data_IF_413262673216
#
_entry.id   IF_413262673216
#
_cell.length_a   1.000
_cell.length_b   1.000
_cell.length_c   1.000
_cell.angle_alpha   90.00
_cell.angle_beta   90.00
_cell.angle_gamma   90.00
#
_symmetry.space_group_name_H-M   'P 1'
#
loop_
_entity.id
_entity.type
_entity.pdbx_description
1 polymer ?
#
# COMPACT_ATOMS: atom_id res chain seq x y z
N UNK A 1 15.43 13.63 14.21
CA UNK A 1 15.19 12.71 12.83
C UNK A 1 14.21 12.28 12.41
N UNK A 2 13.48 12.53 11.60
CA UNK A 2 12.36 12.36 11.08
C UNK A 2 12.40 10.53 10.57
N UNK A 3 12.46 9.53 11.13
CA UNK A 3 12.45 8.56 10.44
C UNK A 3 11.23 8.18 9.98
N UNK A 4 11.46 7.69 8.76
CA UNK A 4 10.58 7.61 7.85
C UNK A 4 10.10 6.16 7.62
N UNK A 5 9.10 5.45 7.93
CA UNK A 5 8.82 4.24 7.84
C UNK A 5 8.45 3.75 6.60
N UNK A 6 8.72 2.57 5.73
CA UNK A 6 7.96 1.87 4.87
C UNK A 6 7.10 0.75 4.79
N UNK A 7 5.75 0.72 4.89
CA UNK A 7 5.24 -0.35 4.51
C UNK A 7 4.64 -1.04 3.68
N UNK A 8 4.47 -2.44 3.62
CA UNK A 8 3.98 -2.88 2.52
C UNK A 8 2.51 -3.81 2.87
N UNK A 9 1.54 -4.26 2.29
CA UNK A 9 0.30 -4.85 2.67
C UNK A 9 -0.08 -5.28 1.88
N UNK A 10 -0.35 -6.48 1.54
CA UNK A 10 -0.91 -7.31 0.72
C UNK A 10 -2.73 -7.89 1.40
N UNK A 11 -3.38 -8.38 0.45
CA UNK A 11 -4.70 -9.02 0.62
C UNK A 11 -5.34 -8.26 2.17
N UNK A 12 -5.57 -7.07 1.91
CA UNK A 12 -5.96 -5.92 3.13
C UNK A 12 -5.72 -5.77 4.73
N UNK A 13 -4.19 -6.38 4.52
CA UNK A 13 -3.06 -6.67 5.57
C UNK A 13 -2.75 -7.24 6.65
N UNK A 14 -3.66 -8.86 5.58
CA UNK A 14 -3.10 -10.21 6.40
C UNK A 14 -1.91 -9.96 6.32
N UNK A 15 -0.99 -9.90 5.80
CA UNK A 15 0.09 -9.92 4.73
C UNK A 15 0.53 -8.77 5.16
N UNK A 16 2.01 -8.50 6.04
CA UNK A 16 2.78 -6.97 6.10
C UNK A 16 3.92 -7.55 6.26
N UNK A 17 4.70 -6.19 5.17
CA UNK A 17 6.37 -6.54 5.24
C UNK A 17 6.53 -5.18 5.85
N UNK A 18 6.81 -4.75 7.00
CA UNK A 18 7.97 -4.19 7.47
C UNK A 18 9.63 -3.58 7.33
N UNK A 19 9.81 -2.68 6.19
CA UNK A 19 11.22 -2.04 6.24
C UNK A 19 11.31 -2.00 7.55
N UNK A 20 12.41 -2.48 7.98
CA UNK A 20 13.00 -2.12 9.55
C UNK A 20 14.35 -0.95 9.16
N UNK A 21 14.75 -1.25 8.65
CA UNK A 21 16.05 -0.68 7.82
C UNK A 21 15.39 0.51 6.90
N UNK A 22 15.47 2.10 6.96
CA UNK A 22 15.11 3.09 6.13
C UNK A 22 15.77 2.95 4.63
N UNK A 23 15.09 3.21 3.72
CA UNK A 23 15.71 3.12 2.28
C UNK A 23 16.72 4.06 2.27
N UNK A 24 17.75 3.46 1.69
CA UNK A 24 18.75 4.07 1.56
C UNK A 24 18.45 5.31 0.32
N UNK A 25 17.48 4.98 -0.55
CA UNK A 25 17.31 5.30 -1.24
C UNK A 25 15.54 5.57 -2.16
N UNK A 26 14.70 6.88 -1.75
CA UNK A 26 13.80 6.58 -2.31
C UNK A 26 13.53 7.35 -2.90
N UNK A 27 12.58 7.48 -4.41
CA UNK A 27 12.54 8.06 -5.22
C UNK A 27 10.98 7.83 -5.41
N UNK A 28 10.62 9.22 -6.32
CA UNK A 28 8.96 9.01 -6.07
C UNK A 28 8.82 9.74 -7.32
N UNK A 29 8.50 9.06 -8.77
CA UNK A 29 8.20 10.26 -9.77
C UNK A 29 6.92 10.07 -9.99
N UNK A 30 6.29 11.30 -10.54
CA UNK A 30 4.82 11.19 -10.99
C UNK A 30 5.04 12.44 -12.67
N UNK A 31 4.63 11.22 -13.42
CA UNK A 31 4.93 11.68 -14.96
C UNK A 31 3.96 12.29 -15.30
N UNK A 32 3.80 13.33 -16.53
CA UNK A 32 2.56 13.48 -17.20
C UNK A 32 2.81 13.01 -18.34
N UNK A 33 1.37 12.30 -18.64
CA UNK A 33 1.31 11.45 -20.42
C UNK A 33 1.07 12.68 -21.43
N UNK A 34 2.15 13.89 -21.46
CA UNK A 34 2.07 14.64 -22.81
C UNK A 34 2.53 14.14 -24.17
N UNK A 35 1.60 14.69 -24.81
CA UNK A 35 2.13 14.24 -26.45
C UNK A 35 2.43 15.50 -27.01
N UNK A 36 3.64 15.70 -27.84
CA UNK A 36 4.03 16.40 -28.53
C UNK A 36 3.71 16.31 -29.90
N UNK A 37 3.03 17.45 -31.02
CA UNK A 37 2.77 16.82 -31.98
C UNK A 37 3.55 18.31 -32.90
N UNK A 38 4.09 17.98 -34.03
CA UNK A 38 4.91 19.00 -35.08
C UNK A 38 3.75 19.31 -35.85
N UNK A 39 3.62 20.92 -35.51
CA UNK A 39 3.04 21.49 -36.87
C UNK A 39 3.58 21.86 -38.03
N UNK A 40 2.96 22.01 -38.96
CA UNK A 40 3.18 21.71 -40.63
C UNK A 40 4.06 23.05 -40.91
N UNK A 41 3.74 24.38 -39.75
CA UNK A 41 3.99 25.65 -40.50
C UNK A 41 4.66 26.44 -38.92
N UNK A 42 4.82 25.53 -38.07
CA UNK A 42 5.13 26.58 -36.57
C UNK A 42 6.10 25.47 -35.64
N UNK A 43 6.88 24.50 -36.08
CA UNK A 43 7.58 23.86 -34.59
C UNK A 43 6.64 23.15 -34.08
N UNK A 44 6.78 22.69 -32.85
CA UNK A 44 6.43 21.48 -31.99
C UNK A 44 5.66 21.98 -31.16
N UNK A 45 4.20 21.44 -30.64
CA UNK A 45 3.60 21.61 -29.43
C UNK A 45 3.11 20.87 -28.40
N UNK A 46 3.49 20.74 -27.32
CA UNK A 46 3.09 20.06 -26.22
C UNK A 46 1.72 20.57 -25.34
N UNK A 47 1.50 19.08 -26.12
CA UNK A 47 -0.08 18.86 -25.55
C UNK A 47 -0.24 18.52 -23.82
N UNK A 48 -0.91 18.70 -23.23
CA UNK A 48 -1.20 18.39 -21.94
C UNK A 48 -1.74 16.57 -21.71
N UNK A 49 -1.30 15.45 -21.62
CA UNK A 49 -2.25 14.59 -21.53
C UNK A 49 -2.74 13.80 -20.62
N UNK A 50 -2.49 14.75 -19.39
CA UNK A 50 -3.25 14.43 -18.09
C UNK A 50 -2.16 13.38 -17.16
N UNK A 51 -2.18 13.46 -15.97
CA UNK A 51 -1.45 12.99 -15.20
C UNK A 51 -1.24 10.97 -15.52
N UNK A 52 -0.17 11.04 -15.35
CA UNK A 52 0.43 9.42 -15.68
C UNK A 52 0.51 8.87 -14.20
N UNK A 53 0.63 7.40 -14.01
CA UNK A 53 0.66 6.40 -12.88
C UNK A 53 2.00 7.04 -12.28
N UNK A 54 2.19 7.25 -10.93
CA UNK A 54 3.31 7.55 -10.16
C UNK A 54 4.02 5.87 -10.31
N UNK A 55 5.45 6.27 -10.30
CA UNK A 55 5.90 5.22 -9.82
C UNK A 55 7.33 5.30 -8.43
N UNK A 56 6.99 4.72 -7.58
CA UNK A 56 8.06 4.29 -6.10
C UNK A 56 9.23 3.46 -6.05
N UNK A 57 10.82 4.06 -6.61
CA UNK A 57 11.74 3.20 -6.52
C UNK A 57 12.40 3.39 -5.03
N UNK A 58 12.77 1.97 -4.54
CA UNK A 58 13.55 2.24 -3.13
C UNK A 58 14.66 0.97 -2.92
N UNK A 59 15.47 1.38 -2.60
CA UNK A 59 16.65 0.72 -2.55
C UNK A 59 16.84 0.74 -0.85
N UNK A 60 16.52 -0.87 -0.37
CA UNK A 60 17.20 -1.05 1.29
C UNK A 60 17.94 -2.29 1.02
N UNK A 61 18.11 -2.28 2.39
CA UNK A 61 18.83 -4.20 2.52
C UNK A 61 17.60 -4.69 3.16
N UNK A 62 17.84 -6.07 3.79
CA UNK A 62 17.27 -7.09 4.22
C UNK A 62 18.15 -7.83 5.34
N UNK A 63 17.64 -7.44 6.98
CA UNK A 63 19.03 -7.81 7.85
C UNK A 63 18.73 -9.16 7.56
N UNK A 64 20.30 -9.99 7.48
CA UNK A 64 20.24 -11.09 8.33
C UNK A 64 19.66 -11.04 10.03
N UNK A 65 19.84 -12.84 10.42
CA UNK A 65 19.81 -12.59 11.85
C UNK A 65 20.89 -12.13 12.72
N UNK A 66 21.93 -12.17 12.54
CA UNK A 66 23.07 -11.55 12.83
C UNK A 66 23.10 -10.12 12.85
N UNK A 67 22.69 -9.63 11.99
CA UNK A 67 22.44 -8.10 11.33
C UNK A 67 22.12 -7.47 13.48
N UNK A 68 22.50 -5.96 13.65
CA UNK A 68 21.91 -5.18 14.48
C UNK A 68 20.40 -4.73 14.35
N UNK A 69 20.28 -4.77 13.04
CA UNK A 69 19.19 -4.46 12.86
C UNK A 69 17.96 -5.59 12.21
N UNK A 70 18.06 -6.70 12.44
CA UNK A 70 17.05 -7.45 12.74
C UNK A 70 15.95 -7.87 13.76
N UNK A 71 14.82 -7.37 12.89
CA UNK A 71 13.44 -7.64 13.73
C UNK A 71 12.48 -8.80 13.63
N UNK A 72 13.17 -10.06 13.31
CA UNK A 72 12.51 -11.40 13.03
C UNK A 72 11.87 -11.67 12.12
N UNK A 73 12.07 -10.99 10.73
CA UNK A 73 11.76 -11.38 9.49
C UNK A 73 13.10 -11.56 8.62
N UNK A 74 12.73 -12.89 8.06
CA UNK A 74 14.36 -13.62 7.30
C UNK A 74 13.96 -13.23 6.11
N UNK A 75 15.54 -12.98 5.41
CA UNK A 75 15.28 -12.10 4.24
C UNK A 75 15.02 -12.87 3.22
N UNK A 76 15.12 -14.14 3.10
CA UNK A 76 14.77 -15.54 2.40
C UNK A 76 12.79 -15.29 2.13
N UNK A 77 12.55 -15.26 3.63
CA UNK A 77 10.97 -15.05 3.79
C UNK A 77 10.36 -14.08 2.90
N UNK A 78 10.58 -12.45 3.37
CA UNK A 78 10.24 -11.31 2.45
C UNK A 78 10.83 -11.42 1.37
N UNK A 79 11.65 -11.80 0.54
CA UNK A 79 11.70 -12.11 -0.97
C UNK A 79 10.70 -13.02 -1.17
N UNK A 80 10.92 -14.51 -0.61
CA UNK A 80 9.48 -15.50 -1.07
C UNK A 80 8.36 -14.61 -0.78
N UNK A 81 7.92 -13.49 -0.39
CA UNK A 81 6.74 -12.95 -0.06
C UNK A 81 6.73 -12.45 -1.26
N UNK A 82 7.39 -11.23 -0.73
CA UNK A 82 7.90 -10.10 -2.54
C UNK A 82 7.30 -10.56 -3.76
N UNK A 83 7.91 -11.42 -4.35
CA UNK A 83 7.89 -12.31 -5.55
C UNK A 83 6.67 -12.98 -5.48
N UNK A 84 6.27 -13.84 -4.40
CA UNK A 84 4.72 -14.28 -4.56
C UNK A 84 3.63 -13.21 -4.77
N UNK A 85 4.00 -11.69 -4.47
CA UNK A 85 2.72 -10.91 -4.20
C UNK A 85 2.82 -10.55 -5.91
N UNK A 86 4.06 -10.18 -6.33
CA UNK A 86 4.67 -9.73 -7.70
C UNK A 86 3.59 -10.69 -8.88
N UNK A 87 4.22 -12.01 -8.66
CA UNK A 87 3.22 -12.91 -9.46
C UNK A 87 1.74 -12.89 -9.31
N UNK A 88 1.28 -12.53 -7.92
CA UNK A 88 -0.32 -12.79 -8.19
C UNK A 88 -0.77 -12.22 -8.84
N UNK A 89 -0.24 -10.53 -8.99
CA UNK A 89 -0.49 -9.17 -9.80
C UNK A 89 -1.49 -8.29 -9.33
N UNK A 90 -2.17 -8.64 -7.62
CA UNK A 90 -2.48 -8.20 -7.34
C UNK A 90 -2.21 -6.95 -6.49
N UNK A 91 -2.86 -5.69 -6.49
CA UNK A 91 -2.62 -4.42 -5.87
C UNK A 91 -2.21 -4.45 -4.32
N UNK A 92 -1.18 -4.11 -3.87
CA UNK A 92 -0.14 -4.12 -3.03
C UNK A 92 -0.57 -2.44 -1.90
N UNK A 93 -1.03 -2.60 -0.70
CA UNK A 93 -0.78 -1.22 -0.86
C UNK A 93 0.88 -0.63 0.34
N UNK A 94 1.38 0.12 -0.45
CA UNK A 94 2.12 0.87 0.02
C UNK A 94 1.69 2.25 0.74
N UNK A 95 2.41 2.03 2.23
CA UNK A 95 2.22 3.19 3.04
C UNK A 95 3.53 3.66 3.52
N UNK A 96 4.02 5.27 3.48
CA UNK A 96 5.03 5.98 3.48
C UNK A 96 4.89 7.01 4.77
N UNK A 97 5.47 6.43 5.59
CA UNK A 97 5.08 7.50 7.05
C UNK A 97 5.82 8.75 6.67
N UNK A 98 5.16 10.03 7.07
CA UNK A 98 5.34 11.79 6.64
C UNK A 98 5.34 11.73 4.96
N UNK A 99 4.60 11.03 4.49
CA UNK A 99 4.63 11.24 2.78
C UNK A 99 3.03 11.13 2.87
N UNK A 100 2.65 11.90 1.08
CA UNK A 100 1.04 11.66 0.83
C UNK A 100 0.76 10.33 0.38
N UNK A 101 1.93 9.04 0.08
CA UNK A 101 1.76 8.17 -0.03
C UNK A 101 1.10 7.27 0.99
N UNK A 102 -0.12 6.37 0.17
CA UNK A 102 -0.95 5.84 1.21
C UNK A 102 -1.95 5.07 -0.10
N UNK A 103 -1.61 4.58 -1.12
CA UNK A 103 -2.20 4.17 -2.11
C UNK A 103 -1.85 2.94 -2.19
N UNK A 104 -2.83 2.12 -3.32
CA UNK A 104 -2.36 0.94 -4.03
C UNK A 104 -1.46 0.63 -5.28
N UNK A 105 -0.49 -0.41 -5.05
CA UNK A 105 0.56 -0.63 -6.01
C UNK A 105 0.99 -1.91 -6.87
N UNK A 106 1.42 -1.78 -7.72
CA UNK A 106 1.90 -3.18 -8.37
C UNK A 106 3.65 -3.12 -8.43
N UNK A 107 3.79 -4.55 -7.96
CA UNK A 107 5.73 -4.72 -8.15
C UNK A 107 5.59 -4.47 -9.03
N UNK A 108 6.28 -4.10 -9.81
CA UNK A 108 6.83 -4.17 -11.11
C UNK A 108 8.15 -5.05 -11.40
N UNK A 109 8.90 -4.94 -9.82
CA UNK A 109 10.21 -4.92 -10.53
C UNK A 109 11.15 -5.69 -8.82
N UNK A 110 11.48 -6.39 -8.39
CA UNK A 110 12.30 -6.89 -7.27
C UNK A 110 13.48 -7.80 -7.88
N UNK A 111 14.57 -6.85 -7.84
CA UNK A 111 15.68 -7.30 -7.53
C UNK A 111 16.67 -7.27 -5.92
N UNK A 112 17.26 -8.64 -6.36
CA UNK A 112 17.97 -8.51 -5.07
C UNK A 112 19.50 -8.86 -5.32
N UNK A 113 20.48 -8.22 -4.30
CA UNK A 113 21.71 -7.82 -4.31
C UNK A 113 22.58 -8.74 -3.61
N UNK A 114 23.01 -9.92 -3.85
CA UNK A 114 23.81 -10.63 -2.77
C UNK A 114 25.29 -10.55 -3.09
N UNK A 115 25.56 -9.84 -1.67
CA UNK A 115 27.23 -9.92 -1.87
C UNK A 115 27.93 -10.88 -0.81
N UNK A 116 28.99 -11.24 -1.68
CA UNK A 116 29.80 -12.51 -1.06
C UNK A 116 30.32 -12.06 0.21
N UNK A 117 30.30 -13.00 1.23
CA UNK A 117 30.83 -12.14 2.57
C UNK A 117 29.65 -11.69 3.41
N UNK A 118 28.33 -10.97 2.81
CA UNK A 118 27.81 -10.25 3.71
C UNK A 118 26.13 -11.62 3.47
N UNK A 119 25.81 -11.21 4.38
CA UNK A 119 24.05 -12.12 4.86
C UNK A 119 23.29 -11.29 4.69
N UNK A 120 23.40 -9.83 4.64
CA UNK A 120 22.61 -8.72 4.52
C UNK A 120 21.95 -8.81 3.31
N UNK A 121 20.87 -8.98 2.68
CA UNK A 121 20.71 -9.31 1.34
C UNK A 121 19.88 -7.84 0.52
N UNK A 122 20.61 -7.15 -0.28
CA UNK A 122 20.23 -6.25 -0.21
C UNK A 122 18.91 -6.33 -1.55
N UNK A 123 18.44 -5.10 -1.25
CA UNK A 123 16.79 -4.93 -1.96
C UNK A 123 16.85 -3.90 -2.74
N UNK A 124 16.17 -4.14 -4.34
CA UNK A 124 15.48 -2.94 -5.01
C UNK A 124 14.04 -3.42 -5.51
N UNK A 125 13.01 -2.53 -5.32
CA UNK A 125 12.14 -2.65 -5.15
C UNK A 125 11.32 -1.46 -6.26
N UNK A 126 10.45 -1.73 -7.73
CA UNK A 126 10.14 -0.58 -8.08
C UNK A 126 8.43 -0.46 -8.70
N UNK A 127 8.08 -0.04 -8.15
CA UNK A 127 6.25 0.04 -8.00
C UNK A 127 5.83 0.86 -8.53
N UNK A 128 4.67 0.73 -9.13
CA UNK A 128 3.71 1.42 -9.93
C UNK A 128 2.63 1.38 -9.21
N UNK A 129 1.72 2.66 -9.15
CA UNK A 129 0.38 2.89 -9.18
C UNK A 129 -0.32 2.06 -9.37
N UNK A 130 -1.70 1.77 -9.08
CA UNK A 130 -2.53 1.33 -9.19
C UNK A 130 -3.71 1.91 -8.92
N UNK A 131 -4.67 1.92 -9.91
CA UNK A 131 -5.86 2.84 -10.30
C UNK A 131 -7.15 1.58 -11.13
N UNK A 132 -8.12 1.49 -9.69
CA UNK A 132 -9.12 0.85 -10.06
C UNK A 132 -10.02 0.96 -11.07
N UNK A 133 -10.73 -0.21 -11.78
CA UNK A 133 -11.06 0.11 -12.86
C UNK A 133 -12.45 1.05 -12.86
N UNK A 134 -12.66 1.30 -11.93
CA UNK A 134 -14.10 2.04 -11.08
C UNK A 134 -13.88 3.31 -11.34
N UNK A 135 -12.55 3.71 -10.68
CA UNK A 135 -12.37 4.88 -11.16
C UNK A 135 -12.01 5.82 -12.56
N UNK A 136 -11.60 4.67 -13.16
CA UNK A 136 -11.12 5.02 -14.80
C UNK A 136 -12.56 5.15 -15.34
N UNK A 137 -13.71 4.39 -15.15
CA UNK A 137 -14.81 4.55 -15.70
C UNK A 137 -15.63 6.04 -15.57
N UNK A 138 -15.72 6.26 -14.30
CA UNK A 138 -15.87 7.84 -13.67
C UNK A 138 -15.19 8.93 -14.59
N UNK A 139 -13.91 8.92 -14.95
CA UNK A 139 -13.39 9.88 -15.44
C UNK A 139 -12.75 9.54 -17.44
N UNK A 140 -13.57 8.47 -17.98
CA UNK A 140 -13.55 8.34 -18.98
C UNK A 140 -15.25 8.91 -19.93
N UNK A 141 -16.40 9.44 -18.96
CA UNK A 141 -17.58 9.64 -19.11
C UNK A 141 -18.28 9.36 -20.03
N UNK A 142 -18.14 7.51 -20.17
CA UNK A 142 -18.89 6.66 -20.48
C UNK A 142 -19.85 6.23 -19.49
N UNK A 143 -20.97 7.13 -19.86
CA UNK A 143 -22.15 5.90 -19.15
C UNK A 143 -22.60 5.18 -19.73
N UNK A 144 -21.43 4.00 -19.59
CA UNK A 144 -22.08 2.49 -19.42
C UNK A 144 -22.62 2.10 -18.04
N UNK A 145 -23.67 1.34 -18.33
CA UNK A 145 -24.76 0.76 -16.84
C UNK A 145 -23.46 0.37 -16.17
N UNK A 146 -23.20 0.76 -15.23
CA UNK A 146 -22.55 0.27 -13.88
C UNK A 146 -23.11 -0.50 -13.78
N UNK A 147 -22.94 -2.00 -14.03
CA UNK A 147 -23.25 -3.20 -13.65
C UNK A 147 -22.10 -3.11 -12.46
N UNK A 148 -23.07 -2.56 -11.12
CA UNK A 148 -22.69 -2.63 -9.69
C UNK A 148 -21.75 -4.44 -9.73
N UNK A 149 -20.97 -4.32 -10.15
CA UNK A 149 -19.70 -5.04 -9.21
C UNK A 149 -19.51 -4.69 -7.89
N UNK A 150 -20.26 -5.18 -7.31
CA UNK A 150 -20.76 -5.31 -5.68
C UNK A 150 -19.25 -5.48 -5.26
N UNK A 151 -18.20 -4.15 -4.86
CA UNK A 151 -16.88 -4.18 -4.13
C UNK A 151 -16.98 -5.25 -3.51
N UNK A 152 -16.33 -6.60 -3.78
CA UNK A 152 -16.28 -7.20 -2.19
C UNK A 152 -15.22 -7.45 -1.64
N UNK A 153 -14.91 -5.96 -1.26
CA UNK A 153 -14.50 -5.77 0.16
C UNK A 153 -15.65 -6.51 0.44
N UNK A 154 -15.00 -7.94 1.03
CA UNK A 154 -15.88 -8.71 2.07
C UNK A 154 -15.41 -7.89 3.20
N UNK A 155 -15.79 -6.46 3.51
CA UNK A 155 -15.06 -6.60 5.19
C UNK A 155 -16.30 -7.39 5.90
N UNK A 156 -15.71 -8.34 6.61
CA UNK A 156 -16.09 -9.09 7.63
C UNK A 156 -17.16 -8.06 8.57
N UNK A 157 -18.53 -8.71 8.36
CA UNK A 157 -19.88 -7.97 8.79
C UNK A 157 -19.97 -8.12 9.93
N UNK A 158 -18.75 -8.69 10.88
CA UNK A 158 -18.47 -8.89 12.26
C UNK A 158 -17.00 -9.25 12.32
N UNK A 159 -16.53 -8.09 13.57
CA UNK A 159 -15.31 -8.36 14.01
C UNK A 159 -15.39 -9.02 15.65
N UNK A 160 -14.23 -9.96 16.11
CA UNK A 160 -14.39 -10.17 17.47
C UNK A 160 -12.61 -9.47 17.96
N UNK A 161 -13.50 -8.63 19.20
CA UNK A 161 -12.20 -7.94 19.81
C UNK A 161 -10.97 -8.77 20.41
N UNK A 162 -9.94 -8.32 19.83
CA UNK A 162 -8.97 -9.30 20.76
C UNK A 162 -7.85 -8.57 21.69
N UNK A 163 -7.05 -9.06 22.49
CA UNK A 163 -6.66 -8.14 23.96
C UNK A 163 -5.74 -7.30 23.07
N UNK A 164 -5.55 -5.79 23.29
CA UNK A 164 -4.62 -5.20 22.71
C UNK A 164 -5.59 -4.25 21.33
N UNK A 165 -6.20 -4.39 21.12
CA UNK A 165 -7.09 -3.77 20.22
C UNK A 165 -8.35 -2.80 20.54
N UNK A 166 -7.97 -1.36 20.02
CA UNK A 166 -9.34 -0.45 20.09
C UNK A 166 -10.11 0.02 19.11
N UNK A 167 -11.09 0.74 18.99
CA UNK A 167 -11.91 0.87 18.22
C UNK A 167 -11.44 1.62 16.78
N UNK A 168 -10.26 2.59 17.42
CA UNK A 168 -8.98 2.92 16.40
C UNK A 168 -8.75 2.31 15.30
N UNK A 169 -7.92 1.14 16.02
CA UNK A 169 -7.16 0.81 14.93
C UNK A 169 -7.86 -0.34 14.42
N UNK A 170 -9.21 -0.95 14.79
CA UNK A 170 -9.94 -1.51 14.05
C UNK A 170 -10.88 -0.81 12.90
N UNK A 171 -11.00 0.31 13.28
CA UNK A 171 -11.79 1.34 11.92
C UNK A 171 -10.15 1.39 10.95
N UNK A 172 -9.15 1.86 11.27
CA UNK A 172 -7.93 1.83 10.87
C UNK A 172 -8.06 0.63 9.52
N UNK A 173 -7.98 -0.51 10.30
CA UNK A 173 -8.28 -1.93 9.72
C UNK A 173 -8.89 -2.23 8.77
N UNK A 174 -9.89 -1.51 8.96
CA UNK A 174 -11.31 -2.29 8.37
C UNK A 174 -11.63 -1.09 7.20
N UNK A 175 -11.69 -0.03 7.46
CA UNK A 175 -12.11 1.34 6.65
C UNK A 175 -10.62 2.05 6.32
N UNK A 176 -9.37 1.66 6.42
CA UNK A 176 -8.43 2.83 6.41
C UNK A 176 -8.69 3.76 7.27
N UNK A 177 -9.13 4.48 7.34
CA UNK A 177 -9.50 5.71 8.47
C UNK A 177 -9.97 5.56 9.84
N UNK A 178 -9.61 5.63 10.72
CA UNK A 178 -8.97 6.05 12.15
C UNK A 178 -10.13 6.65 12.37
N UNK A 179 -10.59 7.89 11.78
CA UNK A 179 -11.97 8.25 12.36
C UNK A 179 -13.47 7.69 12.15
N UNK A 180 -13.53 6.84 11.64
CA UNK A 180 -14.55 5.52 11.56
C UNK A 180 -14.78 5.01 12.96
N UNK A 181 -14.28 4.99 13.55
CA UNK A 181 -14.15 4.32 15.19
C UNK A 181 -15.72 4.81 15.63
N UNK A 182 -16.13 6.25 15.59
CA UNK A 182 -17.17 6.93 16.47
C UNK A 182 -18.37 5.93 15.60
N UNK A 183 -18.65 5.79 14.03
CA UNK A 183 -19.49 4.92 13.70
C UNK A 183 -19.55 3.50 13.94
N UNK A 184 -18.29 2.92 13.96
CA UNK A 184 -18.12 1.46 14.53
C UNK A 184 -18.70 1.99 16.51
N UNK A 185 -18.50 2.99 17.26
CA UNK A 185 -18.95 2.56 18.01
C UNK A 185 -20.90 2.82 18.82
N UNK A 186 -21.22 4.14 17.54
CA UNK A 186 -22.55 3.81 17.73
C UNK A 186 -22.94 2.76 17.03
N UNK A 187 -22.92 2.36 15.95
CA UNK A 187 -23.79 0.67 15.44
C UNK A 187 -23.43 0.09 16.77
N UNK A 188 -22.73 -0.26 17.75
CA UNK A 188 -22.31 -1.21 18.35
C UNK A 188 -22.86 -1.27 20.08
N UNK A 189 -23.34 -0.15 20.18
CA UNK A 189 -23.38 0.18 21.68
C UNK A 189 -22.66 0.61 22.60
N UNK A 190 -21.54 0.69 21.82
CA UNK A 190 -20.09 1.37 23.10
C UNK A 190 -20.07 2.79 23.04
N UNK A 191 -20.87 3.41 24.06
CA UNK A 191 -20.76 4.82 24.50
C UNK A 191 -19.04 5.49 25.17
N UNK A 192 -18.68 4.63 25.45
CA UNK A 192 -17.46 4.74 26.02
C UNK A 192 -16.05 3.97 24.95
N UNK A 193 -15.27 4.20 24.24
CA UNK A 193 -14.43 3.36 23.53
C UNK A 193 -13.17 2.83 24.68
N UNK A 194 -13.21 2.94 25.36
CA UNK A 194 -11.94 2.76 26.46
C UNK A 194 -12.42 1.53 27.39
N UNK A 195 -13.82 1.23 27.17
CA UNK A 195 -14.44 -0.05 28.02
C UNK A 195 -15.12 -1.08 26.47
N UNK A 196 -13.48 -1.31 26.01
CA UNK A 196 -13.79 -1.75 24.78
C UNK A 196 -13.67 -3.61 25.12
N UNK A 197 -14.52 -4.20 25.25
CA UNK A 197 -14.37 -5.39 26.01
C UNK A 197 -13.80 -6.58 25.04
N UNK A 198 -13.16 -7.43 25.46
CA UNK A 198 -11.85 -8.64 24.65
C UNK A 198 -13.26 -9.28 24.64
N UNK A 199 -13.62 -9.96 23.15
CA UNK A 199 -14.17 -11.22 22.61
C UNK A 199 -15.86 -10.66 22.52
N UNK A 200 -15.90 -9.12 22.33
CA UNK A 200 -17.13 -8.59 21.83
C UNK A 200 -17.30 -8.60 20.47
N UNK A 201 -17.76 -8.71 19.96
CA UNK A 201 -18.44 -9.33 18.45
C UNK A 201 -18.89 -7.65 17.98
N UNK A 202 -18.27 -6.81 17.42
CA UNK A 202 -18.60 -5.76 16.48
C UNK A 202 -19.04 -5.83 15.41
N UNK A 203 -20.31 -4.66 14.67
CA UNK A 203 -20.56 -5.35 13.09
C UNK A 203 -19.97 -4.08 12.60
N UNK A 204 -19.54 -3.94 11.87
CA UNK A 204 -18.37 -3.23 10.75
C UNK A 204 -19.62 -2.31 9.68
#
# INVERSE_FOLDING_TARGET
>A
MNTRTVLLWHNNGEERIYFTVNPARLTVTRPNENRVRSLAMGGAVNIWGGRGLREVRLTTFLPDASSPFYTGQEPETVLAMLKSWQDSGDPERLIISGSDINDAFLIEDVSENLAEGDRDVGLALTLREYKFKSALAALAGESAAVQKRTDERVTPRTYTVKQGDTLWDIACRFYGDGTKWRAIAAKNGVPDPRKLQVGKVLTL
#
